data_IF_393857325238
#
_entry.id   IF_393857325238
#
_cell.length_a   1.000
_cell.length_b   1.000
_cell.length_c   1.000
_cell.angle_alpha   90.00
_cell.angle_beta   90.00
_cell.angle_gamma   90.00
#
_symmetry.space_group_name_H-M   'P 1'
#
loop_
_entity.id
_entity.type
_entity.pdbx_description
1 polymer ?
#
# COMPACT_ATOMS: atom_id res chain seq x y z
N UNK A 1 0.98 -27.35 7.95
CA UNK A 1 1.78 -27.21 6.78
C UNK A 1 2.23 -28.27 5.74
N UNK A 2 1.95 -28.37 4.83
CA UNK A 2 1.78 -29.21 3.66
C UNK A 2 3.66 -29.80 3.14
N UNK A 3 4.08 -30.88 4.02
CA UNK A 3 5.03 -31.27 3.86
C UNK A 3 5.70 -30.97 2.35
N UNK A 4 4.98 -31.22 0.93
CA UNK A 4 5.18 -30.69 -0.14
C UNK A 4 5.64 -29.17 -0.23
N UNK A 5 4.66 -27.90 0.16
CA UNK A 5 5.10 -27.01 -0.17
C UNK A 5 6.46 -26.95 1.00
N UNK A 6 7.08 -27.09 1.69
CA UNK A 6 8.15 -27.26 2.83
C UNK A 6 9.55 -27.60 1.73
N UNK A 7 9.29 -28.37 1.33
CA UNK A 7 10.45 -29.22 0.01
C UNK A 7 10.62 -28.58 -0.69
N UNK A 8 9.77 -27.88 -1.21
CA UNK A 8 9.58 -26.88 -2.39
C UNK A 8 10.35 -25.71 -2.01
N UNK A 9 10.32 -24.97 -0.68
CA UNK A 9 10.67 -23.73 -0.10
C UNK A 9 12.14 -24.72 -0.08
N UNK A 10 12.45 -25.73 0.53
CA UNK A 10 14.04 -26.19 0.57
C UNK A 10 14.62 -25.79 -0.55
N UNK A 11 13.95 -26.49 -1.99
CA UNK A 11 14.73 -26.81 -3.23
C UNK A 11 14.93 -25.70 -3.72
N UNK A 12 13.57 -24.14 -3.56
CA UNK A 12 14.17 -23.01 -4.32
C UNK A 12 15.22 -22.12 -3.41
N UNK A 13 14.90 -22.15 -1.73
CA UNK A 13 16.66 -21.68 -1.53
C UNK A 13 17.44 -22.15 -1.61
N UNK A 14 17.88 -23.16 -1.63
CA UNK A 14 19.16 -23.64 -2.51
C UNK A 14 19.59 -23.05 -3.81
N UNK A 15 18.60 -23.39 -4.80
CA UNK A 15 18.21 -22.49 -6.21
C UNK A 15 18.93 -20.93 -6.06
N UNK A 16 18.19 -20.32 -5.17
CA UNK A 16 18.34 -18.69 -5.04
C UNK A 16 19.77 -18.47 -4.74
N UNK A 17 20.49 -19.29 -3.53
CA UNK A 17 21.41 -18.72 -3.04
C UNK A 17 22.67 -19.05 -4.33
N UNK A 18 22.58 -20.44 -4.92
CA UNK A 18 23.41 -20.50 -6.41
C UNK A 18 23.83 -19.36 -7.09
N UNK A 19 22.32 -18.56 -7.45
CA UNK A 19 22.54 -17.59 -7.91
C UNK A 19 23.07 -16.19 -7.24
N UNK A 20 23.05 -16.31 -6.48
CA UNK A 20 23.69 -15.07 -5.77
C UNK A 20 25.54 -15.20 -5.55
N UNK A 21 26.12 -14.24 -5.86
CA UNK A 21 27.71 -14.31 -5.25
C UNK A 21 27.88 -14.31 -3.89
N UNK A 22 26.78 -13.28 -3.15
CA UNK A 22 27.16 -13.17 -1.81
C UNK A 22 25.49 -12.37 -1.02
N UNK A 23 25.02 -13.56 -1.09
CA UNK A 23 23.83 -13.30 -0.44
C UNK A 23 23.67 -12.79 1.29
N UNK A 24 24.50 -13.06 1.72
CA UNK A 24 25.03 -12.46 3.21
C UNK A 24 25.22 -11.23 3.30
N UNK A 25 26.31 -10.89 2.20
CA UNK A 25 26.44 -9.32 2.20
C UNK A 25 25.58 -8.14 1.48
N UNK A 26 25.10 -9.03 0.05
CA UNK A 26 23.81 -8.25 -0.10
C UNK A 26 22.96 -7.81 0.96
N UNK A 27 22.26 -8.96 1.56
CA UNK A 27 21.37 -8.48 2.71
C UNK A 27 21.83 -7.18 3.50
N UNK A 28 23.18 -7.77 3.99
CA UNK A 28 23.51 -6.74 4.76
C UNK A 28 23.51 -5.18 4.21
N UNK A 29 23.91 -5.18 3.28
CA UNK A 29 24.04 -3.85 2.74
C UNK A 29 22.43 -3.18 2.16
N UNK A 30 21.40 -4.08 2.01
CA UNK A 30 20.05 -4.08 1.53
C UNK A 30 19.65 -3.46 3.38
N UNK A 31 19.98 -4.58 4.50
CA UNK A 31 19.54 -3.68 5.72
C UNK A 31 20.15 -2.13 6.02
N UNK A 32 21.12 -2.23 5.55
CA UNK A 32 21.70 -0.65 6.37
C UNK A 32 21.38 0.00 5.41
N UNK A 33 20.79 0.27 4.42
CA UNK A 33 20.04 0.82 3.61
C UNK A 33 18.35 0.99 4.20
N UNK A 34 17.81 0.04 4.43
CA UNK A 34 16.77 0.26 5.19
C UNK A 34 16.61 0.82 6.64
N UNK A 35 17.85 0.31 7.12
CA UNK A 35 17.93 1.26 8.79
C UNK A 35 17.99 2.92 8.28
N UNK A 36 18.91 3.18 7.64
CA UNK A 36 18.99 4.64 7.32
C UNK A 36 18.01 5.10 6.91
N UNK A 37 16.61 4.74 5.56
CA UNK A 37 15.55 5.23 5.77
C UNK A 37 14.07 5.17 6.71
N UNK A 38 14.35 4.22 7.58
CA UNK A 38 13.82 4.66 9.09
C UNK A 38 14.19 5.56 9.63
N UNK A 39 15.28 5.46 9.67
CA UNK A 39 15.57 6.93 10.69
C UNK A 39 15.17 7.85 9.98
N UNK A 40 15.90 8.43 8.88
CA UNK A 40 14.81 9.25 7.82
C UNK A 40 13.45 9.18 8.53
N UNK A 41 12.50 8.28 8.15
CA UNK A 41 11.25 8.47 8.82
C UNK A 41 10.81 9.02 10.22
N UNK A 42 11.64 8.28 10.95
CA UNK A 42 11.56 8.57 12.48
C UNK A 42 11.85 10.12 12.49
N UNK A 43 12.85 10.59 11.87
CA UNK A 43 13.41 12.11 12.31
C UNK A 43 11.86 13.04 11.41
N UNK A 44 11.48 12.27 10.37
CA UNK A 44 10.27 13.46 9.94
C UNK A 44 9.21 13.17 10.92
N UNK A 45 8.90 12.37 11.30
CA UNK A 45 7.61 11.88 11.62
C UNK A 45 7.75 12.75 13.41
N UNK A 46 9.23 12.87 14.27
CA UNK A 46 9.81 13.49 15.06
C UNK A 46 9.44 15.50 14.52
N UNK A 47 9.18 15.54 13.61
CA UNK A 47 9.64 17.34 13.09
C UNK A 47 8.09 17.46 12.86
N UNK A 48 7.11 16.77 13.13
CA UNK A 48 5.51 17.13 12.71
C UNK A 48 5.56 17.45 11.46
N UNK A 49 6.28 16.61 10.55
CA UNK A 49 6.37 16.80 8.95
C UNK A 49 6.06 15.61 8.50
N UNK A 50 4.90 16.07 6.99
CA UNK A 50 4.57 14.64 6.85
C UNK A 50 5.56 13.68 6.09
N UNK A 51 5.53 12.40 6.52
CA UNK A 51 6.15 11.73 5.99
C UNK A 51 5.87 11.35 4.28
N UNK A 52 4.98 11.17 4.19
CA UNK A 52 4.11 10.72 2.79
C UNK A 52 4.26 12.14 2.50
N UNK A 53 5.22 12.28 0.88
CA UNK A 53 4.77 13.04 0.15
C UNK A 53 3.29 13.83 -0.23
N UNK A 54 3.10 15.36 -0.15
CA UNK A 54 1.65 15.96 -0.66
C UNK A 54 1.89 16.94 -1.58
N UNK A 55 1.11 16.69 -2.77
CA UNK A 55 1.02 17.80 -3.72
C UNK A 55 -0.08 18.06 -4.21
N UNK A 56 -0.75 19.45 -4.66
CA UNK A 56 -2.08 19.68 -4.85
C UNK A 56 -1.87 19.49 -6.50
N UNK A 57 -3.05 18.91 -6.65
CA UNK A 57 -3.97 18.83 -8.03
C UNK A 57 -3.35 19.36 -9.01
N UNK A 58 -3.24 21.10 -8.80
CA UNK A 58 -3.65 22.24 -9.53
C UNK A 58 -1.51 22.26 -10.30
N UNK A 59 -0.44 21.85 -9.17
CA UNK A 59 0.78 21.54 -9.21
C UNK A 59 1.39 21.05 -9.67
N UNK A 60 0.71 19.74 -9.80
CA UNK A 60 0.92 18.21 -10.27
C UNK A 60 1.68 18.51 -11.65
N UNK A 61 1.50 19.10 -12.72
CA UNK A 61 1.86 19.79 -14.25
C UNK A 61 3.50 20.09 -13.93
N UNK A 62 3.45 21.28 -12.94
CA UNK A 62 4.38 22.24 -13.06
C UNK A 62 5.66 21.05 -12.37
N UNK A 63 5.31 20.51 -11.04
CA UNK A 63 6.40 19.79 -10.28
C UNK A 63 6.63 18.17 -10.49
N UNK A 64 6.07 17.80 -11.76
CA UNK A 64 6.29 16.67 -11.89
C UNK A 64 7.74 15.60 -11.73
N UNK A 65 8.23 16.23 -12.49
CA UNK A 65 9.92 15.97 -12.72
C UNK A 65 10.69 15.69 -11.15
N UNK A 66 10.15 16.85 -10.24
CA UNK A 66 10.92 16.75 -8.81
C UNK A 66 10.02 15.98 -7.70
N UNK A 67 8.87 15.38 -8.34
CA UNK A 67 7.56 14.82 -7.52
C UNK A 67 8.43 13.38 -7.96
N UNK A 68 8.92 12.61 -9.42
CA UNK A 68 9.36 11.33 -10.05
C UNK A 68 10.51 11.08 -8.66
N UNK A 69 11.07 11.42 -8.81
CA UNK A 69 12.01 11.37 -7.87
C UNK A 69 11.87 11.17 -6.34
N UNK A 70 11.26 11.40 -5.83
CA UNK A 70 10.51 11.39 -4.53
C UNK A 70 9.73 10.18 -3.97
N UNK A 71 8.77 10.13 -5.50
CA UNK A 71 7.82 8.89 -5.66
C UNK A 71 8.59 7.75 -5.85
N UNK A 72 9.80 7.68 -6.77
CA UNK A 72 10.74 6.58 -6.95
C UNK A 72 11.03 6.12 -5.18
N UNK A 73 11.77 7.08 -4.26
CA UNK A 73 12.14 6.45 -2.79
C UNK A 73 10.94 6.06 -2.21
N UNK A 74 9.86 7.04 -2.09
CA UNK A 74 8.97 6.71 -0.88
C UNK A 74 7.44 5.54 -1.29
N UNK A 75 7.72 5.33 -2.60
CA UNK A 75 6.32 4.38 -3.37
C UNK A 75 5.21 5.30 -3.10
N UNK A 76 4.74 6.22 -2.70
CA UNK A 76 3.43 6.95 -2.20
C UNK A 76 3.35 8.69 -2.59
N UNK A 77 2.23 8.52 -2.68
CA UNK A 77 1.93 10.32 -2.80
C UNK A 77 0.51 9.99 -2.68
N UNK A 78 0.34 11.70 -1.19
CA UNK A 78 -1.19 12.28 -1.54
C UNK A 78 -0.95 12.94 -2.49
N UNK A 79 -2.23 13.14 -3.82
CA UNK A 79 -2.53 14.22 -4.31
C UNK A 79 -3.94 15.28 -3.47
N UNK A 80 -3.63 16.41 -3.02
CA UNK A 80 -4.66 17.38 -2.54
C UNK A 80 -5.21 18.03 -3.56
N UNK A 81 -6.87 18.09 -3.08
CA UNK A 81 -7.91 18.97 -4.05
C UNK A 81 -7.82 18.84 -5.66
N UNK A 82 -8.17 17.03 -6.25
CA UNK A 82 -8.36 16.44 -6.98
C UNK A 82 -9.62 17.16 -7.63
N UNK A 83 -10.20 16.74 -7.02
CA UNK A 83 -12.23 16.90 -7.08
C UNK A 83 -12.45 18.20 -5.92
N UNK A 84 -13.50 19.43 -6.35
CA UNK A 84 -14.10 19.70 -5.51
C UNK A 84 -14.70 19.18 -4.53
N UNK A 85 -14.73 20.33 -3.22
CA UNK A 85 -15.62 19.26 -2.31
C UNK A 85 -16.95 18.84 -2.51
N UNK A 86 -17.82 20.33 -3.36
CA UNK A 86 -19.09 20.22 -4.05
C UNK A 86 -18.88 18.36 -4.53
N UNK A 87 -18.68 18.12 -5.46
CA UNK A 87 -18.68 16.89 -6.15
C UNK A 87 -18.26 15.98 -5.43
N UNK A 88 -17.38 15.98 -4.06
CA UNK A 88 -17.10 14.46 -3.37
C UNK A 88 -18.58 14.52 -2.67
N UNK A 89 -18.91 15.71 -2.12
CA UNK A 89 -20.56 15.75 -1.56
C UNK A 89 -21.52 15.29 -2.02
N UNK A 90 -21.45 15.55 -3.50
CA UNK A 90 -22.90 14.49 -4.06
C UNK A 90 -22.32 13.29 -4.68
N UNK A 91 -21.29 12.93 -4.67
CA UNK A 91 -20.69 11.63 -5.25
C UNK A 91 -21.72 10.79 -3.63
N UNK A 92 -20.78 11.47 -2.62
CA UNK A 92 -20.66 10.26 -1.13
C UNK A 92 -22.23 10.70 -0.66
N UNK A 93 -23.46 11.52 -1.13
CA UNK A 93 -24.83 10.88 -1.09
C UNK A 93 -25.50 10.25 -2.18
N UNK A 94 -24.65 10.50 -3.51
CA UNK A 94 -25.62 9.80 -4.60
C UNK A 94 -25.01 8.13 -4.39
N UNK A 95 -24.16 7.87 -3.67
CA UNK A 95 -23.78 6.28 -2.85
C UNK A 95 -24.53 6.32 -2.15
N UNK A 96 -24.81 6.76 -1.14
CA UNK A 96 -25.48 6.56 0.30
C UNK A 96 -26.90 6.42 -0.36
N UNK A 97 -27.50 7.14 -1.47
CA UNK A 97 -28.99 6.50 -2.27
C UNK A 97 -28.89 5.96 -3.14
N UNK A 98 -28.02 5.10 -3.51
CA UNK A 98 -28.13 4.40 -4.10
C UNK A 98 -28.04 2.68 -3.18
N UNK A 99 -27.74 3.02 -2.39
CA UNK A 99 -27.11 1.61 -1.59
C UNK A 99 -28.32 1.52 -0.45
N UNK A 100 -29.05 2.85 -0.32
CA UNK A 100 -30.51 2.52 0.83
C UNK A 100 -31.53 1.80 -0.94
N UNK A 101 -31.63 2.60 -1.72
CA UNK A 101 -32.70 1.95 -3.07
C UNK A 101 -32.43 0.92 -3.18
N UNK A 102 -31.19 0.17 -3.10
CA UNK A 102 -30.96 -1.56 -3.27
C UNK A 102 -30.76 -2.51 -2.62
N UNK A 103 -31.34 -2.12 -0.81
CA UNK A 103 -31.76 -2.46 -0.11
C UNK A 103 -30.77 -3.22 0.14
N UNK A 104 -29.36 -2.69 0.04
CA UNK A 104 -27.79 -3.71 0.22
C UNK A 104 -27.85 -4.49 1.35
N UNK A 105 -28.06 -3.58 2.59
CA UNK A 105 -27.79 -3.99 4.05
C UNK A 105 -28.94 -5.41 4.51
N UNK A 106 -30.35 -5.58 3.81
CA UNK A 106 -31.14 -6.38 4.20
C UNK A 106 -30.80 -7.37 3.01
N UNK A 107 -29.93 -7.95 2.09
CA UNK A 107 -29.19 -8.46 0.95
C UNK A 107 -28.46 -9.18 1.30
N UNK A 108 -27.34 -8.01 2.20
CA UNK A 108 -26.29 -9.04 3.05
C UNK A 108 -26.74 -9.54 3.87
N UNK A 109 -27.48 -9.20 4.75
CA UNK A 109 -28.80 -10.31 5.96
C UNK A 109 -28.83 -11.75 5.59
N UNK A 110 -29.31 -11.45 4.08
CA UNK A 110 -29.64 -12.95 3.77
C UNK A 110 -28.72 -13.90 2.78
N UNK A 111 -27.52 -13.13 2.83
CA UNK A 111 -25.85 -13.65 2.61
C UNK A 111 -25.07 -14.04 4.04
N UNK A 112 -25.66 -13.42 5.37
CA UNK A 112 -24.95 -14.26 6.55
C UNK A 112 -24.93 -15.83 6.84
N UNK A 113 -23.81 -16.00 6.91
CA UNK A 113 -23.72 -17.89 6.60
C UNK A 113 -23.18 -18.38 5.13
N UNK A 114 -23.19 -17.52 4.67
CA UNK A 114 -23.01 -17.97 2.88
C UNK A 114 -21.57 -17.54 3.12
N UNK A 115 -20.56 -16.65 3.48
CA UNK A 115 -20.22 -16.12 3.65
C UNK A 115 -18.77 -16.88 3.87
N UNK A 116 -18.49 -18.23 3.39
CA UNK A 116 -17.37 -18.88 4.56
C UNK A 116 -16.35 -18.66 4.17
N UNK A 117 -15.75 -17.88 2.96
CA UNK A 117 -14.50 -17.53 2.95
C UNK A 117 -13.35 -17.31 3.45
N UNK A 118 -14.08 -16.35 4.55
CA UNK A 118 -12.66 -15.72 5.68
C UNK A 118 -13.18 -16.79 7.24
N UNK A 119 -13.95 -17.89 7.65
CA UNK A 119 -13.97 -18.61 8.29
C UNK A 119 -13.32 -20.07 8.29
N UNK A 120 -11.84 -19.68 7.88
CA UNK A 120 -10.64 -21.13 8.11
C UNK A 120 -9.80 -20.16 8.93
N UNK A 121 -9.45 -20.22 9.65
CA UNK A 121 -8.96 -19.76 10.85
C UNK A 121 -9.08 -20.78 12.34
#
# INVERSE_FOLDING_TARGET
MDIEINNKIISEKAHLREKSRDFIKNFEKIESYIEREVTEIENLKNSEKSIIPEINFKELSNQMKKLLEILKKKGCVIIRDVFDDKIVYEWNKSLEEYIDKNNFFEDQKKKEGLDKYFLRS
#
